data_IF_413783476991
#
_entry.id   IF_413783476991
#
_cell.length_a   1.000
_cell.length_b   1.000
_cell.length_c   1.000
_cell.angle_alpha   90.00
_cell.angle_beta   90.00
_cell.angle_gamma   90.00
#
_symmetry.space_group_name_H-M   'P 1'
#
loop_
_entity.id
_entity.type
_entity.pdbx_description
1 polymer ?
#
# COMPACT_ATOMS: atom_id res chain seq x y z
N UNK A 1 6.89 -1.99 -17.03
CA UNK A 1 6.23 -2.09 -15.81
C UNK A 1 5.60 -1.08 -15.44
N UNK A 2 4.64 -0.05 -15.72
CA UNK A 2 3.98 1.41 -15.11
C UNK A 2 4.47 0.94 -13.83
N UNK A 3 5.29 1.65 -12.62
CA UNK A 3 5.40 1.90 -11.10
C UNK A 3 4.14 3.18 -10.93
N UNK A 4 3.07 2.33 -10.40
CA UNK A 4 2.18 3.22 -9.77
C UNK A 4 2.86 3.83 -8.32
N UNK A 5 2.75 5.24 -8.81
CA UNK A 5 3.33 5.93 -7.66
C UNK A 5 2.89 5.63 -5.95
N UNK A 6 3.37 5.24 -5.42
CA UNK A 6 3.02 4.90 -3.45
C UNK A 6 2.29 6.11 -3.25
N UNK A 7 1.30 6.20 -2.44
CA UNK A 7 0.22 7.14 -1.86
C UNK A 7 1.15 7.71 -0.93
N UNK A 8 1.31 8.76 -0.31
CA UNK A 8 2.18 8.95 0.92
C UNK A 8 1.82 8.39 2.37
N UNK A 9 2.68 8.10 3.04
CA UNK A 9 2.31 7.10 4.02
C UNK A 9 1.80 7.82 5.25
N UNK A 10 2.01 8.97 5.41
CA UNK A 10 1.01 9.93 6.18
C UNK A 10 -0.53 9.97 5.75
N UNK A 11 -0.71 9.83 5.14
CA UNK A 11 -2.41 9.74 4.28
C UNK A 11 -3.11 8.13 4.36
N UNK A 12 -1.77 7.11 4.86
CA UNK A 12 -2.78 5.49 5.04
C UNK A 12 -2.74 5.44 6.27
N UNK A 13 -4.38 4.79 6.30
CA UNK A 13 -4.35 3.59 7.82
C UNK A 13 -3.94 2.96 8.32
N UNK A 14 -3.46 2.99 9.32
CA UNK A 14 -2.69 1.75 10.25
C UNK A 14 -3.01 0.31 9.01
N UNK A 15 -3.95 0.06 8.62
CA UNK A 15 -4.40 -1.24 8.29
C UNK A 15 -3.41 -1.01 6.72
N UNK A 16 -3.71 0.11 6.04
CA UNK A 16 -2.52 -0.31 4.32
C UNK A 16 -1.17 0.00 5.24
N UNK A 17 -1.23 0.81 5.93
CA UNK A 17 0.82 0.64 6.88
C UNK A 17 1.21 -0.56 7.15
N UNK A 18 0.70 -1.46 8.08
CA UNK A 18 0.79 -3.00 8.18
C UNK A 18 0.63 -3.79 7.11
N UNK A 19 -0.02 -3.18 5.70
CA UNK A 19 0.05 -4.43 4.50
C UNK A 19 -1.23 -5.46 4.70
N UNK A 20 -1.99 -4.87 5.72
CA UNK A 20 -3.44 -5.77 5.65
C UNK A 20 -4.34 -5.55 4.89
N UNK A 21 -4.60 -4.56 4.24
CA UNK A 21 -5.41 -3.86 2.92
C UNK A 21 -4.44 -3.61 2.29
N UNK A 22 -5.18 -3.47 0.82
CA UNK A 22 -4.44 -2.97 -0.45
C UNK A 22 -3.93 -1.77 0.07
N UNK A 23 -2.83 -0.75 -0.64
CA UNK A 23 -2.45 0.47 -0.46
C UNK A 23 -3.49 1.37 -1.34
N UNK A 24 -3.62 0.83 -2.15
CA UNK A 24 -4.34 1.88 -3.11
C UNK A 24 -6.18 1.42 -2.88
N UNK A 25 -6.46 0.05 -3.11
CA UNK A 25 -8.09 0.22 -2.97
C UNK A 25 -9.00 -0.40 -1.81
N UNK A 26 -7.78 -0.42 -0.59
CA UNK A 26 -8.48 -0.91 0.60
C UNK A 26 -9.14 -2.52 1.00
N UNK A 27 -8.94 -3.17 -0.25
CA UNK A 27 -9.42 -4.47 -0.13
C UNK A 27 -8.27 -5.14 0.48
N UNK A 28 -8.95 -6.29 1.82
CA UNK A 28 -8.73 -6.91 2.51
C UNK A 28 -7.95 -7.40 1.84
N UNK A 29 -6.24 -7.72 2.28
CA UNK A 29 -4.81 -9.08 1.91
C UNK A 29 -4.98 -10.23 2.33
N UNK A 30 -4.38 -11.73 1.65
CA UNK A 30 -4.43 -12.24 2.77
C UNK A 30 -3.05 -12.97 2.43
N UNK A 31 -2.43 -13.64 3.18
CA UNK A 31 -1.36 -13.81 3.34
C UNK A 31 -0.87 -14.53 2.05
N UNK A 32 0.25 -14.41 1.35
CA UNK A 32 0.61 -15.32 0.36
C UNK A 32 0.29 -15.04 -1.30
N UNK A 33 -0.76 -13.97 -1.45
CA UNK A 33 -1.69 -13.46 -2.46
C UNK A 33 -1.20 -12.08 -2.38
N UNK A 34 -0.78 -11.27 -1.86
CA UNK A 34 -0.73 -9.97 -2.08
C UNK A 34 0.45 -9.49 -2.34
N UNK A 35 0.84 -9.01 -3.50
CA UNK A 35 2.15 -8.14 -4.05
C UNK A 35 2.43 -7.39 -2.88
N UNK A 36 3.96 -7.97 -2.89
CA UNK A 36 5.14 -7.16 -1.99
C UNK A 36 5.53 -5.89 -2.50
N UNK A 37 5.36 -4.81 -2.12
CA UNK A 37 5.80 -3.52 -3.05
C UNK A 37 7.39 -3.07 -2.84
N UNK A 38 7.94 -4.17 -1.62
CA UNK A 38 9.40 -3.49 -0.89
C UNK A 38 9.17 -2.69 -0.17
N UNK A 39 10.12 -2.98 0.31
CA UNK A 39 10.71 -1.62 1.41
C UNK A 39 10.35 -0.29 0.80
N UNK A 40 9.95 0.27 1.96
CA UNK A 40 9.73 1.93 1.34
C UNK A 40 10.49 2.58 2.85
N UNK A 41 10.90 3.34 2.65
CA UNK A 41 11.60 4.70 3.79
C UNK A 41 10.61 5.77 4.42
N UNK A 42 10.50 6.33 5.11
CA UNK A 42 9.89 7.67 5.49
C UNK A 42 10.08 8.09 6.75
N UNK A 43 10.46 9.11 6.71
CA UNK A 43 11.28 10.11 7.78
C UNK A 43 10.25 11.16 7.90
N UNK A 44 9.33 11.07 8.58
CA UNK A 44 8.39 12.09 9.13
C UNK A 44 9.30 13.74 10.06
N UNK A 45 8.63 14.61 9.55
CA UNK A 45 9.45 15.98 9.98
C UNK A 45 9.64 15.77 11.53
N UNK A 46 8.72 15.26 12.60
CA UNK A 46 9.08 15.23 13.96
C UNK A 46 9.30 14.02 14.72
N UNK A 47 9.76 12.69 13.77
CA UNK A 47 10.07 11.99 14.55
C UNK A 47 11.15 11.10 13.68
N UNK A 48 11.55 9.91 13.70
CA UNK A 48 12.00 9.34 13.81
C UNK A 48 12.15 8.47 12.69
N UNK A 49 13.12 8.30 11.36
CA UNK A 49 12.72 7.39 10.16
C UNK A 49 12.65 6.18 10.26
N UNK A 50 12.00 5.42 9.57
CA UNK A 50 11.02 4.36 9.73
C UNK A 50 10.63 3.51 8.29
N UNK A 51 10.95 2.30 8.27
CA UNK A 51 10.86 1.86 7.12
C UNK A 51 9.20 0.67 6.94
N UNK A 52 8.72 1.00 5.95
CA UNK A 52 7.31 0.33 6.01
C UNK A 52 7.36 -0.85 4.56
N UNK A 53 6.13 -1.63 4.45
CA UNK A 53 6.22 -2.79 3.62
C UNK A 53 4.73 -2.64 2.68
N UNK A 54 4.69 -1.67 1.87
CA UNK A 54 3.09 -1.41 1.02
C UNK A 54 3.18 -2.71 0.64
N UNK A 55 2.08 -3.30 0.91
CA UNK A 55 1.02 -4.63 0.45
C UNK A 55 0.34 -4.02 -0.96
N UNK A 56 0.07 -4.40 -1.80
CA UNK A 56 -0.86 -4.43 -3.01
C UNK A 56 -1.76 -5.79 -3.58
N UNK A 57 -2.92 -5.65 -4.38
CA UNK A 57 -3.80 -6.79 -4.95
C UNK A 57 -2.52 -7.28 -5.95
N UNK A 58 -2.93 -8.77 -6.42
CA UNK A 58 -1.78 -8.98 -7.31
C UNK A 58 -2.24 -8.79 -8.43
N UNK A 59 -3.66 -8.42 -9.06
CA UNK A 59 -4.56 -8.40 -9.93
C UNK A 59 -4.94 -6.24 -9.76
N UNK A 60 -4.12 -5.99 -10.97
CA UNK A 60 -3.84 -4.70 -11.19
C UNK A 60 -4.88 -3.83 -11.45
N UNK A 61 -5.82 -4.71 -12.41
CA UNK A 61 -6.88 -3.83 -13.66
C UNK A 61 -8.34 -4.28 -12.39
N UNK A 62 -8.15 -4.76 -11.43
CA UNK A 62 -9.39 -4.92 -10.83
C UNK A 62 -9.12 -4.66 -9.35
N UNK A 63 -7.68 -4.55 -8.76
CA UNK A 63 -7.75 -3.42 -8.08
C UNK A 63 -7.99 -1.50 -8.58
N UNK A 64 -7.71 -1.34 -9.96
CA UNK A 64 -8.12 -0.11 -10.38
C UNK A 64 -9.40 -0.08 -10.61
N UNK A 65 -10.47 -1.03 -10.39
CA UNK A 65 -11.61 -0.72 -10.47
C UNK A 65 -12.03 -0.36 -9.20
N UNK A 66 -12.12 -1.23 -8.04
CA UNK A 66 -12.01 -0.91 -6.72
C UNK A 66 -11.36 0.28 -6.35
N UNK A 67 -10.66 0.86 -7.03
CA UNK A 67 -9.74 2.32 -6.47
C UNK A 67 -11.04 3.40 -7.37
N UNK A 68 -11.37 3.15 -8.46
CA UNK A 68 -12.48 4.39 -8.80
C UNK A 68 -13.37 4.47 -8.65
N UNK A 69 -14.03 3.24 -8.08
CA UNK A 69 -15.46 3.23 -7.40
C UNK A 69 -15.78 3.72 -5.91
N UNK A 70 -14.85 4.32 -5.33
CA UNK A 70 -14.51 4.80 -4.13
C UNK A 70 -14.69 6.33 -4.23
#
# INVERSE_FOLDING_TARGET
MTVRDLPPVSELTMQQQRGWVCVWCRAALYTGSARDLGEQRHKPADGAAYSWFPRACPDTEACAGREADR
#
